data_IF_805079070878
#
_entry.id   IF_805079070878
#
_cell.length_a   1.000
_cell.length_b   1.000
_cell.length_c   1.000
_cell.angle_alpha   90.00
_cell.angle_beta   90.00
_cell.angle_gamma   90.00
#
_symmetry.space_group_name_H-M   'P 1'
#
loop_
_entity.id
_entity.type
_entity.pdbx_description
1 polymer ?
#
# COMPACT_ATOMS: atom_id res chain seq x y z
N UNK A 1 -58.76 50.82 -43.74
CA UNK A 1 -59.01 51.96 -44.73
C UNK A 1 -58.14 52.61 -43.45
N UNK A 2 -56.85 52.95 -44.38
CA UNK A 2 -56.20 55.10 -43.55
C UNK A 2 -55.72 55.48 -42.17
N UNK A 3 -54.81 55.71 -42.44
CA UNK A 3 -54.27 57.04 -41.98
C UNK A 3 -53.47 56.37 -40.55
N UNK A 4 -52.79 57.42 -39.72
CA UNK A 4 -51.49 58.02 -40.84
C UNK A 4 -50.96 58.05 -39.41
N UNK A 5 -49.27 57.68 -39.53
CA UNK A 5 -48.08 58.32 -38.61
C UNK A 5 -48.68 59.65 -37.44
N UNK A 6 -47.28 59.10 -36.62
CA UNK A 6 -46.40 60.21 -35.84
C UNK A 6 -45.12 59.71 -35.79
N UNK A 7 -43.92 60.55 -36.11
CA UNK A 7 -42.36 59.95 -35.42
C UNK A 7 -42.37 61.22 -34.41
N UNK A 8 -41.77 60.40 -33.83
CA UNK A 8 -41.05 61.47 -32.38
C UNK A 8 -39.40 60.90 -32.11
N UNK A 9 -38.43 61.64 -33.26
CA UNK A 9 -37.06 61.40 -32.73
C UNK A 9 -36.80 61.70 -31.48
N UNK A 10 -35.91 61.21 -30.90
CA UNK A 10 -34.84 60.80 -29.60
C UNK A 10 -34.02 60.67 -29.34
N UNK A 11 -32.92 61.49 -29.62
CA UNK A 11 -31.21 61.57 -29.99
C UNK A 11 -30.96 60.83 -28.21
N UNK A 12 -30.29 59.93 -28.22
CA UNK A 12 -30.00 59.58 -26.55
C UNK A 12 -28.28 58.85 -27.26
N UNK A 13 -27.13 59.35 -26.91
CA UNK A 13 -25.72 59.63 -27.54
C UNK A 13 -25.31 58.71 -25.97
N UNK A 14 -24.55 57.79 -26.48
CA UNK A 14 -23.41 57.24 -26.02
C UNK A 14 -23.06 57.19 -23.82
N UNK A 15 -22.98 55.89 -23.88
CA UNK A 15 -22.95 55.35 -22.34
C UNK A 15 -22.06 54.18 -22.71
N UNK A 16 -21.58 53.65 -23.99
CA UNK A 16 -20.68 52.29 -23.92
C UNK A 16 -19.21 52.53 -23.94
N UNK A 17 -18.60 53.60 -24.17
CA UNK A 17 -16.98 53.22 -23.99
C UNK A 17 -16.57 54.28 -22.51
N UNK A 18 -17.24 54.50 -21.83
CA UNK A 18 -16.65 54.81 -20.43
C UNK A 18 -16.57 53.89 -19.65
N UNK A 19 -17.16 52.88 -19.60
CA UNK A 19 -17.14 51.71 -19.07
C UNK A 19 -16.03 50.19 -18.72
N UNK A 20 -15.58 50.93 -20.22
CA UNK A 20 -13.72 49.45 -20.35
C UNK A 20 -12.85 50.58 -20.13
N UNK A 21 -12.92 51.82 -20.32
CA UNK A 21 -11.53 52.65 -19.76
C UNK A 21 -11.30 52.30 -18.17
N UNK A 22 -12.09 52.17 -17.65
CA UNK A 22 -12.00 52.69 -15.93
C UNK A 22 -11.73 50.94 -15.57
N UNK A 23 -12.39 50.17 -16.01
CA UNK A 23 -12.22 48.35 -16.07
C UNK A 23 -10.13 48.26 -16.49
N UNK A 24 -9.83 49.02 -17.50
CA UNK A 24 -8.28 49.07 -18.09
C UNK A 24 -7.33 49.72 -16.64
N UNK A 25 -8.33 51.09 -16.13
CA UNK A 25 -6.91 51.24 -14.92
C UNK A 25 -6.77 50.75 -13.86
N UNK A 26 -8.34 49.77 -13.16
CA UNK A 26 -8.12 48.99 -12.42
C UNK A 26 -7.46 47.85 -12.19
N UNK A 27 -6.85 47.73 -13.37
CA UNK A 27 -5.78 46.36 -13.48
C UNK A 27 -4.44 46.56 -13.91
N UNK A 28 -4.40 47.85 -14.31
CA UNK A 28 -2.57 48.83 -14.10
C UNK A 28 -2.62 49.06 -12.79
N UNK A 29 -3.45 49.83 -11.82
CA UNK A 29 -3.30 50.03 -10.57
C UNK A 29 -2.69 49.02 -9.64
N UNK A 30 -3.20 47.73 -10.06
CA UNK A 30 -3.11 46.49 -9.23
C UNK A 30 -1.86 45.98 -9.50
N UNK A 31 -1.46 46.17 -10.63
CA UNK A 31 -0.07 45.97 -11.26
C UNK A 31 1.26 46.50 -10.59
N UNK A 32 1.32 47.86 -10.44
CA UNK A 32 2.17 48.73 -9.53
C UNK A 32 1.66 49.09 -8.10
N UNK A 33 1.30 48.26 -7.16
CA UNK A 33 1.07 48.16 -5.67
C UNK A 33 1.37 47.42 -5.17
N UNK A 34 2.57 47.26 -5.33
CA UNK A 34 2.70 45.89 -3.81
C UNK A 34 2.50 45.10 -3.40
N UNK A 35 3.26 43.87 -3.88
CA UNK A 35 3.33 42.37 -2.63
C UNK A 35 5.07 42.60 -3.43
N UNK A 36 6.07 43.14 -2.64
CA UNK A 36 7.26 42.99 -2.19
C UNK A 36 7.41 41.22 -1.68
N UNK A 37 7.62 40.01 -2.97
CA UNK A 37 7.99 39.02 -2.43
C UNK A 37 9.19 39.24 -2.50
N UNK A 38 9.86 39.46 -1.34
CA UNK A 38 10.96 38.70 -0.79
C UNK A 38 11.19 37.40 -1.10
N UNK A 39 12.48 37.54 -2.28
CA UNK A 39 12.57 36.23 -2.44
C UNK A 39 12.28 35.40 -1.02
N UNK A 40 12.25 34.38 -0.60
CA UNK A 40 12.56 33.30 -0.01
C UNK A 40 13.86 33.16 0.19
N UNK A 41 14.74 33.63 0.79
CA UNK A 41 16.06 33.31 0.77
C UNK A 41 16.05 32.16 1.83
N UNK A 42 16.48 31.15 0.76
CA UNK A 42 16.72 29.71 1.61
C UNK A 42 16.92 29.71 2.38
N UNK A 43 15.93 29.28 3.32
CA UNK A 43 16.27 28.61 4.39
C UNK A 43 17.02 27.03 4.09
N UNK A 44 17.77 27.54 3.51
CA UNK A 44 19.46 26.58 4.08
C UNK A 44 19.00 26.46 5.32
N UNK A 45 17.74 25.46 5.76
CA UNK A 45 18.19 24.58 7.08
C UNK A 45 20.17 23.98 7.11
N UNK A 46 20.44 25.67 7.95
CA UNK A 46 21.48 25.10 8.74
C UNK A 46 21.53 23.42 9.35
N UNK A 47 21.37 22.58 8.31
CA UNK A 47 21.66 21.58 8.82
C UNK A 47 22.38 21.76 9.60
N UNK A 48 22.55 21.89 11.21
CA UNK A 48 23.66 21.57 11.91
C UNK A 48 25.23 20.77 11.42
N UNK A 49 26.32 21.82 10.45
CA UNK A 49 27.28 21.24 10.56
C UNK A 49 27.43 20.06 11.31
N UNK A 50 28.19 18.76 10.17
CA UNK A 50 27.83 17.83 11.36
C UNK A 50 28.77 17.90 12.40
N UNK A 51 28.07 18.67 13.53
CA UNK A 51 28.71 18.14 14.68
C UNK A 51 28.57 16.66 14.97
N UNK A 52 30.00 15.89 14.85
CA UNK A 52 30.70 14.56 14.76
C UNK A 52 29.71 14.29 15.98
N UNK A 53 28.23 13.27 15.36
CA UNK A 53 27.41 13.08 16.40
C UNK A 53 28.92 11.67 16.80
N UNK A 54 29.22 11.98 17.95
CA UNK A 54 30.40 10.90 18.57
C UNK A 54 29.44 9.79 18.65
N UNK A 55 29.83 8.95 17.57
CA UNK A 55 29.37 7.51 17.63
C UNK A 55 29.94 7.52 18.78
N UNK A 56 29.98 7.36 20.10
CA UNK A 56 30.61 6.72 21.48
C UNK A 56 31.39 5.08 20.40
N UNK A 57 32.52 4.88 20.87
CA UNK A 57 32.76 3.79 20.41
C UNK A 57 32.49 2.78 21.52
N UNK A 58 31.30 2.35 21.24
CA UNK A 58 30.98 1.35 21.85
C UNK A 58 31.90 0.10 21.73
N UNK A 59 32.62 0.21 22.82
CA UNK A 59 33.82 -0.31 23.05
C UNK A 59 33.10 -1.54 23.43
N UNK A 60 33.38 -3.07 22.84
CA UNK A 60 32.76 -4.30 23.33
C UNK A 60 31.59 -4.73 22.78
N UNK A 61 31.86 -6.13 22.31
CA UNK A 61 30.89 -6.61 20.84
C UNK A 61 29.81 -7.25 21.83
N UNK A 62 28.62 -5.99 21.75
CA UNK A 62 27.51 -6.33 21.87
C UNK A 62 26.59 -6.75 20.91
N UNK A 63 26.91 -8.13 20.37
CA UNK A 63 25.98 -8.28 19.22
C UNK A 63 24.49 -7.63 19.00
N UNK A 64 24.49 -6.61 18.24
CA UNK A 64 22.89 -6.73 17.70
C UNK A 64 22.02 -7.98 17.98
N UNK A 65 20.84 -7.63 18.47
CA UNK A 65 19.95 -8.36 18.86
C UNK A 65 19.70 -9.14 17.89
N UNK A 66 18.90 -10.60 17.44
CA UNK A 66 18.35 -10.84 16.34
C UNK A 66 16.81 -10.40 15.90
N UNK A 67 16.73 -9.92 14.82
CA UNK A 67 15.38 -9.71 14.44
C UNK A 67 14.51 -10.70 14.33
N UNK A 68 13.23 -10.36 15.35
CA UNK A 68 11.82 -11.28 15.26
C UNK A 68 10.50 -10.19 15.59
N UNK A 69 9.51 -10.79 15.20
CA UNK A 69 8.21 -10.21 15.63
C UNK A 69 8.42 -9.81 17.09
N UNK A 70 8.85 -10.51 17.87
CA UNK A 70 9.05 -9.90 19.33
C UNK A 70 10.02 -8.90 19.63
N UNK A 71 10.80 -8.57 18.66
CA UNK A 71 11.85 -7.62 18.85
C UNK A 71 11.15 -6.00 18.13
N UNK A 72 10.20 -6.61 16.95
CA UNK A 72 10.02 -5.39 16.55
C UNK A 72 8.41 -4.80 17.97
N UNK A 73 7.68 -5.63 17.95
CA UNK A 73 7.01 -5.36 19.19
C UNK A 73 7.91 -4.59 20.46
N UNK A 74 8.72 -5.07 20.99
CA UNK A 74 9.56 -4.56 22.11
C UNK A 74 9.75 -3.09 21.51
N UNK A 75 10.43 -3.28 20.60
CA UNK A 75 11.23 -2.16 19.62
C UNK A 75 10.00 -0.62 19.38
N UNK A 76 8.88 -1.28 18.89
CA UNK A 76 7.59 -0.14 18.98
C UNK A 76 6.87 0.64 19.82
N UNK A 77 6.71 -0.70 20.82
CA UNK A 77 6.19 0.01 22.24
C UNK A 77 7.40 1.01 23.06
N UNK A 78 8.48 0.73 22.44
CA UNK A 78 9.65 1.34 23.47
C UNK A 78 9.43 3.52 22.46
N UNK A 79 9.87 3.18 21.04
CA UNK A 79 10.53 3.92 20.63
C UNK A 79 8.74 4.64 19.41
N UNK A 80 7.46 3.85 19.41
CA UNK A 80 6.16 4.37 18.62
C UNK A 80 6.65 4.09 17.12
N UNK A 81 7.72 3.66 16.90
CA UNK A 81 8.00 3.41 15.53
C UNK A 81 8.71 2.06 15.11
N UNK A 82 8.62 1.43 13.92
CA UNK A 82 9.80 0.58 13.62
C UNK A 82 11.36 0.96 12.82
N UNK A 83 12.53 -0.01 13.27
CA UNK A 83 13.44 0.65 13.00
C UNK A 83 13.28 1.18 11.36
N UNK A 84 14.42 2.70 11.54
CA UNK A 84 13.99 3.30 9.89
C UNK A 84 15.79 3.42 9.07
N UNK A 85 16.65 3.30 10.31
CA UNK A 85 18.03 2.81 9.93
C UNK A 85 18.21 1.22 9.14
N UNK A 86 18.35 1.29 7.79
CA UNK A 86 17.94 0.15 6.65
C UNK A 86 20.01 0.03 6.66
N UNK A 87 20.19 -1.07 6.64
CA UNK A 87 21.63 -1.91 5.81
C UNK A 87 21.07 -2.92 4.56
N UNK A 88 22.00 -2.60 3.35
CA UNK A 88 21.32 -3.12 2.45
C UNK A 88 22.63 -4.16 2.34
N UNK A 89 22.40 -5.18 1.97
CA UNK A 89 24.06 -6.44 1.32
C UNK A 89 24.27 -5.59 0.02
N UNK A 90 25.33 -5.96 -0.06
CA UNK A 90 26.46 -5.25 -1.61
C UNK A 90 25.85 -5.47 -2.81
N UNK A 91 24.77 -6.92 -2.73
CA UNK A 91 23.85 -7.33 -4.17
C UNK A 91 22.81 -7.42 -3.69
N UNK A 92 22.06 -6.65 -3.18
CA UNK A 92 20.69 -6.52 -2.89
C UNK A 92 20.05 -7.51 -2.92
N UNK A 93 20.53 -8.16 -2.22
CA UNK A 93 19.95 -9.63 -1.95
C UNK A 93 19.02 -9.98 -0.34
N UNK A 94 19.40 -9.29 0.13
CA UNK A 94 19.08 -8.80 1.58
C UNK A 94 19.38 -7.99 2.17
N UNK A 95 18.19 -7.50 3.59
CA UNK A 95 19.04 -6.30 4.31
C UNK A 95 18.19 -6.51 5.64
N UNK A 96 18.80 -5.81 6.87
CA UNK A 96 18.76 -5.93 8.16
C UNK A 96 18.66 -4.45 8.41
N UNK A 97 17.59 -4.26 9.48
CA UNK A 97 17.73 -3.00 10.49
C UNK A 97 19.11 -2.90 10.93
N UNK A 98 19.94 -1.34 11.16
CA UNK A 98 20.90 -1.37 12.29
C UNK A 98 20.57 -1.85 13.55
N UNK A 99 19.68 -2.01 14.06
CA UNK A 99 19.17 -2.03 15.20
C UNK A 99 19.08 -3.91 15.71
N UNK A 100 19.11 -4.91 14.73
CA UNK A 100 19.21 -5.96 14.78
C UNK A 100 19.71 -6.54 13.64
N UNK A 101 19.74 -8.02 13.79
CA UNK A 101 20.32 -8.89 12.82
C UNK A 101 19.05 -10.19 11.86
N UNK A 102 19.30 -10.31 11.30
CA UNK A 102 18.29 -10.91 10.17
C UNK A 102 18.97 -12.20 10.38
N UNK A 103 18.49 -13.32 10.93
CA UNK A 103 19.06 -14.48 10.88
C UNK A 103 18.41 -15.31 9.70
N UNK A 104 18.95 -16.06 8.98
CA UNK A 104 18.30 -16.82 8.12
C UNK A 104 17.80 -17.96 8.75
N UNK A 105 16.80 -18.51 8.40
CA UNK A 105 15.85 -19.76 8.52
C UNK A 105 15.78 -20.59 7.89
N UNK A 106 15.45 -22.35 8.07
CA UNK A 106 14.67 -22.99 7.31
C UNK A 106 13.50 -22.80 6.97
N UNK A 107 13.28 -21.93 5.81
CA UNK A 107 11.46 -22.15 5.68
C UNK A 107 10.66 -22.77 5.22
N UNK A 108 11.45 -24.21 5.02
CA UNK A 108 10.21 -25.22 5.02
C UNK A 108 10.19 -25.97 6.22
N UNK A 109 11.08 -26.06 7.00
CA UNK A 109 10.71 -26.37 8.60
C UNK A 109 9.51 -25.53 8.94
N UNK A 110 10.37 -24.19 9.13
CA UNK A 110 9.07 -23.13 9.76
C UNK A 110 7.59 -23.45 9.53
N UNK A 111 7.29 -23.40 8.22
CA UNK A 111 6.22 -23.52 7.98
C UNK A 111 5.46 -24.38 8.19
N UNK A 112 6.04 -25.99 8.17
CA UNK A 112 5.46 -26.60 9.13
C UNK A 112 5.72 -26.68 10.57
N UNK A 113 6.49 -26.22 11.03
CA UNK A 113 6.39 -26.22 12.35
C UNK A 113 4.95 -25.03 12.98
N UNK A 114 5.03 -24.15 12.38
CA UNK A 114 3.70 -23.12 12.47
C UNK A 114 2.66 -23.89 11.70
N UNK A 115 2.99 -24.44 11.40
CA UNK A 115 1.25 -25.34 10.63
C UNK A 115 0.90 -24.55 10.00
N UNK A 116 1.27 -23.60 8.91
CA UNK A 116 0.46 -23.24 7.83
C UNK A 116 0.25 -23.82 6.77
N UNK A 117 -0.85 -23.87 6.56
CA UNK A 117 -1.81 -24.41 5.03
C UNK A 117 -2.71 -23.28 4.01
N UNK A 118 -2.55 -22.36 4.29
CA UNK A 118 -2.85 -21.05 3.71
C UNK A 118 -2.57 -19.74 3.99
N UNK A 119 -1.64 -19.08 2.64
CA UNK A 119 -1.27 -17.54 2.63
C UNK A 119 -1.87 -16.89 2.00
N UNK A 120 -2.54 -15.71 2.61
CA UNK A 120 -2.95 -14.75 1.81
C UNK A 120 -2.42 -13.64 1.15
N UNK A 121 -2.07 -13.22 -0.05
CA UNK A 121 -1.37 -12.27 -0.26
C UNK A 121 -2.25 -10.93 -0.55
N UNK A 122 -2.20 -9.90 -0.46
CA UNK A 122 -3.30 -8.70 -0.51
C UNK A 122 -2.32 -7.57 -1.25
N UNK A 123 -3.17 -6.90 -1.90
CA UNK A 123 -2.87 -6.09 -2.90
C UNK A 123 -3.21 -5.40 -3.87
N UNK A 124 -2.34 -4.51 -4.77
CA UNK A 124 -2.54 -3.85 -5.66
C UNK A 124 -1.52 -4.73 -6.96
N UNK A 125 -1.15 -3.99 -8.21
CA UNK A 125 -0.48 -4.56 -9.08
C UNK A 125 1.03 -4.65 -8.85
N UNK A 126 1.75 -4.41 -7.12
CA UNK A 126 2.74 -4.22 -6.37
C UNK A 126 2.57 -5.89 -5.40
N UNK A 127 1.26 -5.75 -4.96
CA UNK A 127 0.61 -7.22 -4.58
C UNK A 127 0.84 -8.55 -5.29
N UNK A 128 0.62 -8.27 -6.36
CA UNK A 128 0.62 -9.71 -7.31
C UNK A 128 2.04 -9.83 -7.58
N UNK A 129 3.02 -9.21 -7.59
CA UNK A 129 4.34 -8.99 -8.00
C UNK A 129 4.58 -9.85 -6.54
N UNK A 130 4.32 -9.30 -5.55
CA UNK A 130 5.22 -9.80 -4.12
C UNK A 130 4.18 -11.74 -3.93
N UNK A 131 3.07 -11.93 -4.01
CA UNK A 131 2.76 -12.79 -4.99
C UNK A 131 3.31 -13.96 -5.36
N UNK A 132 3.89 -13.85 -6.47
CA UNK A 132 4.19 -14.08 -7.69
C UNK A 132 5.76 -14.63 -6.79
N UNK A 133 6.65 -13.50 -6.13
CA UNK A 133 7.84 -14.07 -5.74
C UNK A 133 7.35 -15.06 -4.43
N UNK A 134 6.68 -15.32 -3.72
CA UNK A 134 6.05 -15.86 -2.53
C UNK A 134 6.09 -17.61 -3.03
N UNK A 135 5.47 -17.54 -3.89
CA UNK A 135 5.51 -18.93 -4.63
C UNK A 135 7.27 -19.13 -5.46
N UNK A 136 7.93 -18.18 -5.92
CA UNK A 136 9.53 -18.52 -6.22
C UNK A 136 10.07 -18.40 -5.03
N UNK A 137 9.87 -18.12 -4.08
CA UNK A 137 10.31 -18.59 -2.90
C UNK A 137 10.27 -19.97 -2.05
N UNK A 138 9.24 -20.41 -2.59
CA UNK A 138 8.60 -22.10 -1.51
C UNK A 138 9.44 -23.04 -2.61
N UNK A 139 9.48 -22.38 -4.25
CA UNK A 139 10.36 -23.37 -4.99
C UNK A 139 11.63 -23.11 -5.09
N UNK A 140 12.18 -22.53 -4.41
CA UNK A 140 13.83 -22.81 -4.22
C UNK A 140 13.92 -23.63 -2.76
N UNK A 141 13.10 -23.60 -1.75
CA UNK A 141 13.27 -24.20 -0.97
C UNK A 141 12.20 -25.74 -1.09
N UNK A 142 12.32 -26.51 -1.75
CA UNK A 142 11.67 -27.52 -2.42
C UNK A 142 10.38 -27.56 -2.60
N UNK A 143 9.48 -26.55 -2.88
CA UNK A 143 7.88 -26.89 -3.13
C UNK A 143 8.12 -26.82 -4.87
N UNK A 144 6.82 -27.77 -5.10
CA UNK A 144 6.22 -27.75 -6.28
C UNK A 144 4.81 -27.24 -6.21
N UNK A 145 4.64 -25.49 -7.06
CA UNK A 145 3.80 -24.76 -7.32
C UNK A 145 3.09 -24.87 -8.45
N UNK A 146 2.09 -25.32 -8.15
CA UNK A 146 0.86 -25.42 -9.54
C UNK A 146 -0.43 -24.33 -9.32
N UNK A 147 -0.35 -23.76 -10.23
CA UNK A 147 -1.51 -22.33 -10.73
C UNK A 147 -2.96 -23.39 -10.75
N UNK A 148 -3.62 -23.38 -9.53
CA UNK A 148 -5.12 -24.25 -10.19
C UNK A 148 -6.78 -23.18 -10.19
N UNK A 149 -6.07 -21.73 -9.65
CA UNK A 149 -7.45 -21.16 -9.89
C UNK A 149 -6.87 -19.56 -10.43
N UNK A 150 -7.40 -18.82 -11.48
CA UNK A 150 -6.79 -17.22 -11.95
C UNK A 150 -8.75 -16.57 -11.65
N UNK A 151 -8.46 -15.69 -11.69
CA UNK A 151 -9.48 -14.52 -11.67
C UNK A 151 -9.80 -13.94 -13.31
N UNK A 152 -11.10 -15.00 -14.10
CA UNK A 152 -11.01 -14.49 -15.47
C UNK A 152 -12.03 -13.27 -15.89
N UNK A 153 -10.95 -11.71 -15.38
CA UNK A 153 -11.33 -10.84 -15.56
C UNK A 153 -11.80 -10.26 -17.22
N UNK A 154 -12.84 -10.30 -17.62
CA UNK A 154 -13.21 -9.55 -18.76
C UNK A 154 -12.40 -8.80 -19.37
N UNK A 155 -12.06 -8.91 -20.78
CA UNK A 155 -10.66 -8.46 -21.22
C UNK A 155 -11.09 -6.43 -21.87
N UNK A 156 -12.30 -6.89 -21.85
CA UNK A 156 -13.48 -5.40 -22.21
C UNK A 156 -14.15 -4.58 -21.31
N UNK A 157 -14.18 -5.20 -20.11
CA UNK A 157 -14.36 -4.32 -18.80
C UNK A 157 -14.02 -4.45 -17.20
N UNK A 158 -12.68 -5.24 -17.54
CA UNK A 158 -11.69 -5.61 -16.34
C UNK A 158 -12.60 -5.73 -15.46
N UNK A 159 -13.34 -6.13 -14.91
CA UNK A 159 -15.09 -6.52 -13.74
C UNK A 159 -13.90 -7.51 -12.95
N UNK A 160 -14.59 -7.99 -11.90
CA UNK A 160 -14.50 -9.24 -10.89
C UNK A 160 -14.76 -10.13 -11.95
N UNK A 161 -14.28 -11.17 -11.61
CA UNK A 161 -15.07 -12.99 -11.91
C UNK A 161 -16.02 -13.16 -10.42
N UNK A 162 -17.07 -13.37 -10.70
CA UNK A 162 -17.55 -13.56 -9.83
C UNK A 162 -17.73 -14.96 -9.45
N UNK A 163 -17.38 -15.93 -10.72
CA UNK A 163 -17.74 -17.59 -10.11
C UNK A 163 -16.17 -17.71 -9.53
N UNK A 164 -15.48 -16.83 -10.05
CA UNK A 164 -13.80 -17.18 -9.37
C UNK A 164 -14.34 -17.06 -7.80
N UNK A 165 -15.17 -15.75 -7.56
CA UNK A 165 -15.32 -15.47 -5.89
C UNK A 165 -16.32 -16.53 -5.44
N UNK A 166 -17.83 -16.69 -6.44
CA UNK A 166 -18.04 -17.75 -5.65
C UNK A 166 -17.76 -19.47 -5.35
N UNK A 167 -16.65 -19.44 -6.57
CA UNK A 167 -15.99 -21.30 -6.84
C UNK A 167 -17.34 -21.98 -7.11
N UNK A 168 -17.84 -22.85 -6.45
CA UNK A 168 -18.69 -23.78 -6.68
C UNK A 168 -20.13 -23.45 -5.86
N UNK A 169 -19.92 -22.51 -5.23
CA UNK A 169 -21.41 -22.14 -4.48
C UNK A 169 -22.37 -21.11 -5.43
N UNK A 170 -23.44 -21.79 -5.91
CA UNK A 170 -24.27 -21.84 -6.85
C UNK A 170 -25.39 -20.33 -6.50
N UNK A 171 -25.56 -21.28 -4.45
CA UNK A 171 -26.23 -19.88 -4.02
C UNK A 171 -26.14 -18.82 -4.12
N UNK A 172 -24.25 -18.86 -3.53
CA UNK A 172 -23.56 -17.31 -3.09
C UNK A 172 -23.77 -16.52 -4.88
N UNK A 173 -23.32 -17.57 -5.46
CA UNK A 173 -23.18 -16.65 -7.16
C UNK A 173 -24.76 -16.25 -7.37
N UNK A 174 -25.99 -16.98 -7.00
CA UNK A 174 -26.95 -15.65 -7.74
C UNK A 174 -27.62 -14.88 -6.97
N UNK A 175 -26.68 -14.30 -5.52
CA UNK A 175 -26.71 -13.40 -4.90
C UNK A 175 -26.07 -12.10 -5.14
N UNK A 176 -24.49 -12.25 -6.35
CA UNK A 176 -23.96 -11.70 -6.33
C UNK A 176 -24.16 -10.80 -7.64
N UNK A 177 -23.94 -9.86 -7.69
CA UNK A 177 -23.36 -8.65 -9.10
C UNK A 177 -22.08 -7.97 -9.14
N UNK A 178 -21.77 -7.16 -10.37
CA UNK A 178 -20.48 -6.69 -10.50
C UNK A 178 -21.23 -5.29 -9.92
N UNK A 179 -20.18 -4.40 -9.29
CA UNK A 179 -20.45 -2.94 -8.85
C UNK A 179 -19.21 -2.32 -9.45
N UNK A 180 -18.16 -1.48 -9.19
CA UNK A 180 -17.29 -1.08 -10.14
C UNK A 180 -16.55 -2.21 -10.45
N UNK A 181 -15.40 -1.97 -11.70
CA UNK A 181 -14.36 -2.71 -12.47
C UNK A 181 -13.56 -2.61 -11.98
N UNK A 182 -12.18 -3.47 -12.00
CA UNK A 182 -10.98 -3.08 -11.98
C UNK A 182 -10.41 -1.86 -12.93
N UNK A 183 -9.40 -1.08 -12.80
CA UNK A 183 -8.59 0.19 -13.49
C UNK A 183 -7.13 -0.87 -13.76
N UNK A 184 -6.46 -1.48 -13.43
CA UNK A 184 -5.57 -2.49 -13.22
C UNK A 184 -6.09 -3.90 -14.25
N UNK A 185 -5.56 -3.95 -15.44
CA UNK A 185 -5.93 -5.10 -15.90
C UNK A 185 -4.92 -5.78 -15.83
N UNK A 186 -3.70 -6.18 -15.06
CA UNK A 186 -3.03 -7.27 -15.53
C UNK A 186 -3.40 -7.70 -13.22
N UNK A 187 -4.11 -7.33 -12.51
CA UNK A 187 -3.78 -7.29 -11.25
C UNK A 187 -5.33 -8.21 -10.91
N UNK A 188 -5.60 -9.77 -11.76
CA UNK A 188 -6.24 -11.00 -11.28
C UNK A 188 -5.88 -11.68 -10.42
N UNK A 189 -6.65 -11.76 -9.09
CA UNK A 189 -6.45 -13.17 -8.28
C UNK A 189 -6.05 -13.98 -8.93
N UNK A 190 -5.35 -15.03 -8.25
CA UNK A 190 -4.70 -16.31 -8.28
C UNK A 190 -4.38 -17.00 -7.15
N UNK A 191 -4.77 -18.26 -7.42
CA UNK A 191 -4.36 -19.30 -6.06
C UNK A 191 -3.14 -20.54 -6.82
N UNK A 192 -2.69 -20.54 -5.74
CA UNK A 192 -1.18 -21.93 -6.44
C UNK A 192 -1.72 -22.70 -5.07
N UNK A 193 -1.65 -23.98 -5.36
CA UNK A 193 -0.81 -24.99 -4.79
C UNK A 193 0.35 -25.72 -4.50
N UNK A 194 1.00 -25.47 -3.38
CA UNK A 194 2.54 -25.60 -3.16
C UNK A 194 2.66 -27.01 -2.63
N UNK A 195 3.33 -28.19 -3.42
CA UNK A 195 3.31 -29.46 -2.21
C UNK A 195 4.84 -29.68 -2.30
N UNK A 196 5.32 -30.10 -1.10
CA UNK A 196 7.20 -30.04 -0.28
C UNK A 196 7.34 -31.41 -1.18
N UNK A 197 8.50 -31.44 -1.71
CA UNK A 197 8.80 -32.86 -2.41
C UNK A 197 9.84 -33.43 -0.89
N UNK A 198 9.93 -32.80 0.18
CA UNK A 198 10.61 -33.82 1.67
C UNK A 198 9.58 -33.78 2.30
N UNK A 199 8.36 -32.73 3.04
CA UNK A 199 7.71 -32.86 4.06
C UNK A 199 6.23 -33.36 3.97
N UNK A 200 5.96 -33.84 2.40
CA UNK A 200 4.52 -33.87 1.97
C UNK A 200 3.70 -33.20 2.78
N UNK A 201 4.02 -32.05 2.99
CA UNK A 201 3.27 -30.66 3.23
C UNK A 201 2.58 -30.15 1.94
N UNK A 202 1.45 -29.59 2.07
CA UNK A 202 0.82 -28.98 1.05
C UNK A 202 0.20 -27.21 1.45
N UNK A 203 1.07 -26.55 1.01
CA UNK A 203 0.66 -24.80 1.37
C UNK A 203 -0.04 -24.70 -0.23
N UNK A 204 -1.49 -23.77 0.49
CA UNK A 204 -1.90 -22.71 -0.77
C UNK A 204 -1.71 -21.73 -0.54
N UNK A 205 -1.13 -20.89 -1.58
CA UNK A 205 -0.84 -19.12 -1.93
C UNK A 205 -2.08 -18.37 -2.68
N UNK A 206 -2.54 -17.50 -2.43
CA UNK A 206 -3.97 -17.06 -2.67
C UNK A 206 -3.26 -15.66 -2.84
N UNK A 207 -2.99 -15.25 -4.56
CA UNK A 207 -3.08 -13.29 -4.31
C UNK A 207 -4.38 -12.66 -4.90
N UNK A 208 -5.45 -12.20 -3.72
CA UNK A 208 -6.08 -11.92 -3.46
C UNK A 208 -6.37 -10.30 -3.93
N UNK A 209 -6.79 -9.70 -5.29
CA UNK A 209 -6.71 -8.21 -5.10
C UNK A 209 -7.60 -7.19 -4.67
N UNK A 210 -6.72 -6.15 -4.29
CA UNK A 210 -7.64 -5.00 -3.62
C UNK A 210 -6.63 -3.53 -3.73
N UNK A 211 -6.80 -3.29 -5.09
CA UNK A 211 -6.40 -2.12 -5.69
C UNK A 211 -6.37 -0.87 -5.22
N UNK A 212 -7.58 -0.90 -3.92
CA UNK A 212 -8.08 0.05 -3.95
C UNK A 212 -8.81 -0.12 -2.33
N UNK A 213 -8.98 0.55 -1.31
CA UNK A 213 -9.90 -0.16 -0.14
C UNK A 213 -11.30 0.61 -0.33
N UNK A 214 -11.99 -0.01 0.40
CA UNK A 214 -13.65 0.43 0.47
C UNK A 214 -14.07 0.93 -0.69
N UNK A 215 -13.84 -0.44 -1.44
CA UNK A 215 -14.33 -0.47 -2.83
C UNK A 215 -15.94 -1.17 -2.88
N UNK A 216 -16.16 -1.20 -4.31
CA UNK A 216 -17.46 -2.22 -4.52
C UNK A 216 -17.81 -3.32 -6.01
N UNK A 217 -16.37 -3.91 -5.88
CA UNK A 217 -15.98 -4.48 -7.00
C UNK A 217 -17.13 -5.96 -7.39
N UNK A 218 -17.22 -6.47 -5.82
CA UNK A 218 -18.60 -7.36 -6.09
C UNK A 218 -19.77 -6.61 -5.04
N UNK A 219 -20.67 -7.05 -4.94
CA UNK A 219 -22.01 -6.64 -4.44
C UNK A 219 -22.64 -8.09 -4.24
N UNK A 220 -23.23 -7.46 -2.93
CA UNK A 220 -24.50 -9.20 -2.85
C UNK A 220 -25.89 -8.45 -2.70
N UNK A 221 -26.52 -8.78 -4.11
CA UNK A 221 -28.06 -8.21 -3.98
C UNK A 221 -28.94 -8.35 -3.15
N UNK A 222 -29.60 -7.45 -2.39
CA UNK A 222 -30.33 -8.05 -1.56
C UNK A 222 -29.65 -7.50 -0.20
N UNK A 223 -28.73 -7.49 0.19
CA UNK A 223 -27.86 -7.47 1.04
C UNK A 223 -27.11 -6.84 2.10
N UNK A 224 -27.38 -6.13 3.19
CA UNK A 224 -26.22 -4.94 3.60
C UNK A 224 -25.33 -5.76 4.30
N UNK A 225 -24.87 -6.97 4.02
CA UNK A 225 -23.79 -7.92 5.22
C UNK A 225 -22.09 -7.20 4.54
N UNK A 226 -22.85 -6.95 3.67
CA UNK A 226 -21.20 -6.66 2.45
C UNK A 226 -21.70 -5.47 1.61
N UNK A 227 -21.62 -4.60 2.28
CA UNK A 227 -21.35 -3.27 1.78
C UNK A 227 -20.44 -2.82 1.07
N UNK A 228 -19.02 -3.25 1.28
CA UNK A 228 -17.93 -2.74 0.38
C UNK A 228 -17.10 -4.52 0.13
N UNK A 229 -16.13 -3.90 -0.98
CA UNK A 229 -15.56 -5.41 -1.33
C UNK A 229 -14.63 -6.04 -0.39
N UNK A 230 -14.04 -5.39 0.23
CA UNK A 230 -13.46 -5.92 1.51
C UNK A 230 -14.11 -6.87 2.78
N UNK A 231 -15.39 -6.44 3.19
CA UNK A 231 -16.62 -6.87 3.78
C UNK A 231 -16.49 -8.24 3.12
N UNK A 232 -17.24 -8.00 1.37
CA UNK A 232 -17.29 -9.76 0.89
C UNK A 232 -15.99 -10.51 1.19
N UNK A 233 -14.69 -9.72 0.50
CA UNK A 233 -13.27 -10.70 1.05
C UNK A 233 -13.56 -11.18 1.98
N UNK A 234 -13.50 -10.56 3.55
CA UNK A 234 -13.68 -11.15 4.61
C UNK A 234 -14.70 -11.81 5.58
N UNK A 235 -15.91 -11.04 5.23
CA UNK A 235 -17.21 -11.78 5.86
C UNK A 235 -17.32 -12.73 5.05
N UNK A 236 -17.35 -12.56 3.87
CA UNK A 236 -18.08 -13.68 3.16
C UNK A 236 -17.17 -14.82 1.74
N UNK A 237 -16.13 -14.35 1.32
CA UNK A 237 -15.22 -15.08 0.90
C UNK A 237 -14.35 -16.29 1.80
N UNK A 238 -13.73 -15.47 2.78
CA UNK A 238 -13.01 -16.35 3.46
C UNK A 238 -13.50 -16.69 4.80
N UNK A 239 -15.32 -16.31 4.92
CA UNK A 239 -15.73 -16.83 6.34
C UNK A 239 -15.33 -18.28 6.36
N UNK A 240 -15.18 -19.28 6.08
CA UNK A 240 -14.86 -20.50 6.08
C UNK A 240 -13.50 -21.01 5.87
N UNK A 241 -12.80 -20.29 5.40
CA UNK A 241 -11.59 -20.70 5.18
C UNK A 241 -10.18 -19.77 4.94
N UNK A 242 -10.50 -18.98 6.15
CA UNK A 242 -9.40 -17.71 6.35
C UNK A 242 -7.83 -18.42 6.63
N UNK A 243 -7.13 -17.38 6.04
CA UNK A 243 -5.69 -17.85 5.82
C UNK A 243 -5.04 -17.75 7.13
N UNK A 244 -4.32 -19.18 7.20
CA UNK A 244 -3.25 -18.99 8.33
C UNK A 244 -2.23 -17.95 8.70
N UNK A 245 -1.55 -17.58 7.66
CA UNK A 245 -1.07 -16.46 7.39
C UNK A 245 -1.51 -15.15 6.22
N UNK A 246 -1.79 -13.97 6.33
CA UNK A 246 -2.13 -12.74 5.56
C UNK A 246 -0.95 -11.81 5.35
N UNK A 247 -1.11 -11.14 4.35
CA UNK A 247 0.25 -10.43 4.51
C UNK A 247 -0.66 -9.21 3.25
N UNK A 248 -0.83 -8.19 3.87
CA UNK A 248 -1.83 -7.11 3.18
C UNK A 248 -0.60 -6.07 2.94
N UNK A 249 -0.26 -5.82 1.38
CA UNK A 249 0.18 -4.92 0.95
C UNK A 249 -0.72 -3.61 0.64
N UNK A 250 -0.69 -2.52 1.45
CA UNK A 250 -1.64 -1.44 1.54
C UNK A 250 -1.48 -1.37 0.50
N UNK A 251 -2.40 -0.69 -0.72
CA UNK A 251 -1.81 -0.06 -1.50
C UNK A 251 -2.39 1.42 -1.69
N UNK A 252 -0.89 2.11 -0.88
CA UNK A 252 -0.75 3.42 -0.58
C UNK A 252 -0.41 4.07 -1.73
N UNK A 253 0.24 3.35 -2.63
CA UNK A 253 0.19 4.21 -4.07
C UNK A 253 -1.16 4.92 -4.76
N UNK A 254 -2.30 4.15 -4.45
CA UNK A 254 -3.72 4.38 -4.30
C UNK A 254 -4.22 6.08 -3.90
N UNK A 255 -3.81 5.22 -2.32
CA UNK A 255 -4.55 5.89 -1.61
C UNK A 255 -4.20 7.41 -1.50
N UNK A 256 -2.91 7.45 -1.58
CA UNK A 256 -1.94 8.60 -1.27
C UNK A 256 -2.84 10.06 -2.99
N UNK A 257 -3.70 9.10 -3.19
CA UNK A 257 -4.18 10.33 -4.90
C UNK A 257 -5.72 11.14 -3.69
N UNK A 258 -5.63 10.68 -2.66
CA UNK A 258 -6.82 11.50 -1.61
C UNK A 258 -5.62 12.15 -0.57
N UNK A 259 -6.07 12.75 0.27
CA UNK A 259 -5.57 13.68 1.53
C UNK A 259 -5.41 12.49 2.28
N UNK A 260 -4.11 12.95 3.00
CA UNK A 260 -4.09 11.88 4.36
C UNK A 260 -4.99 11.91 5.14
N UNK A 261 -5.73 12.94 5.51
CA UNK A 261 -6.96 12.73 6.97
C UNK A 261 -8.17 11.90 6.02
N UNK A 262 -8.11 11.70 4.83
CA UNK A 262 -8.96 10.36 4.45
C UNK A 262 -8.66 9.26 4.71
N UNK A 263 -7.46 8.80 4.48
CA UNK A 263 -6.75 7.76 5.20
C UNK A 263 -7.30 7.35 6.70
N UNK A 264 -6.47 8.53 7.66
CA UNK A 264 -6.69 8.45 8.85
C UNK A 264 -8.18 8.12 9.45
N UNK A 265 -9.47 9.04 8.94
CA UNK A 265 -10.53 8.95 9.29
C UNK A 265 -11.01 7.14 8.52
N UNK A 266 -11.13 7.27 7.50
CA UNK A 266 -12.03 5.29 7.16
C UNK A 266 -11.25 4.47 7.70
N UNK A 267 -9.77 4.56 7.54
CA UNK A 267 -8.99 3.07 8.10
C UNK A 267 -9.80 2.50 9.23
N UNK A 268 -9.33 2.80 10.35
CA UNK A 268 -9.81 2.32 11.95
C UNK A 268 -11.52 2.32 11.81
N UNK A 269 -12.22 2.73 10.99
CA UNK A 269 -14.04 2.53 10.69
C UNK A 269 -14.08 1.54 9.48
N UNK A 270 -13.12 1.37 8.67
CA UNK A 270 -13.44 0.51 7.86
C UNK A 270 -12.94 -1.08 7.95
N UNK A 271 -11.22 -1.12 7.13
CA UNK A 271 -10.35 -2.05 6.90
C UNK A 271 -10.20 -2.82 8.33
N UNK A 272 -9.69 -2.02 9.35
CA UNK A 272 -9.52 -3.02 10.65
C UNK A 272 -10.23 -3.41 11.34
N UNK A 273 -11.57 -2.78 11.64
CA UNK A 273 -12.61 -3.82 12.53
C UNK A 273 -13.06 -5.21 11.50
N UNK A 274 -12.92 -4.80 9.84
CA UNK A 274 -13.76 -6.17 9.44
C UNK A 274 -12.41 -7.02 9.54
N UNK A 275 -11.01 -6.74 9.25
CA UNK A 275 -10.21 -7.73 9.44
C UNK A 275 -9.80 -8.03 11.20
N UNK A 276 -10.31 -7.61 11.86
CA UNK A 276 -10.34 -7.82 13.39
C UNK A 276 -11.17 -8.88 13.47
N UNK A 277 -12.81 -8.28 13.28
CA UNK A 277 -13.94 -9.59 13.41
C UNK A 277 -13.92 -11.07 12.33
N UNK A 278 -12.81 -10.73 10.83
CA UNK A 278 -12.89 -12.19 10.37
C UNK A 278 -11.96 -12.81 10.99
N UNK A 279 -10.75 -12.28 10.97
CA UNK A 279 -9.49 -13.18 11.57
C UNK A 279 -9.85 -14.22 12.18
N UNK A 280 -9.64 -15.52 12.43
CA UNK A 280 -9.33 -16.09 13.82
C UNK A 280 -8.20 -16.32 14.65
N UNK A 281 -8.53 -16.00 16.07
CA UNK A 281 -7.37 -15.91 16.79
C UNK A 281 -5.84 -16.89 16.52
N UNK A 282 -6.29 -17.94 15.74
CA UNK A 282 -4.61 -18.53 15.57
C UNK A 282 -4.27 -17.43 14.53
N UNK A 283 -5.07 -17.11 13.59
CA UNK A 283 -4.20 -16.37 12.21
C UNK A 283 -3.26 -15.38 12.50
N UNK A 284 -2.59 -15.48 11.83
CA UNK A 284 -1.50 -14.10 12.16
C UNK A 284 -1.23 -12.95 10.38
N UNK A 285 -1.88 -12.27 10.60
CA UNK A 285 -2.08 -10.72 9.96
C UNK A 285 -1.47 -9.77 9.62
N UNK A 286 -0.42 -9.45 8.63
CA UNK A 286 0.35 -8.14 8.34
C UNK A 286 0.02 -7.10 7.57
N UNK A 287 -0.39 -5.81 8.11
CA UNK A 287 -0.25 -4.56 7.24
C UNK A 287 1.40 -4.20 6.78
N UNK A 288 1.28 -4.10 6.04
CA UNK A 288 2.89 -3.87 4.97
C UNK A 288 2.29 -2.58 4.31
N UNK A 289 3.53 -2.21 4.82
CA UNK A 289 3.38 -0.02 4.30
C UNK A 289 4.02 -0.43 2.58
N UNK A 290 3.35 1.27 2.40
CA UNK A 290 4.00 1.18 1.09
C UNK A 290 5.47 1.53 0.62
N UNK A 291 5.54 1.06 -0.49
CA UNK A 291 7.19 1.63 -0.69
C UNK A 291 7.49 2.60 -1.24
N UNK A 292 8.78 3.29 -1.46
CA UNK A 292 8.95 4.41 -1.87
C UNK A 292 8.92 4.78 -3.76
N UNK A 293 8.44 5.86 -3.99
CA UNK A 293 8.37 5.90 -5.45
C UNK A 293 8.88 6.60 -6.20
N UNK A 294 9.79 6.80 -7.47
CA UNK A 294 10.53 7.48 -8.20
C UNK A 294 10.55 8.14 -9.14
N UNK A 295 9.87 9.36 -8.95
CA UNK A 295 9.81 10.69 -10.09
C UNK A 295 10.11 10.48 -11.11
N UNK A 296 11.37 10.51 -11.36
CA UNK A 296 12.58 11.05 -12.60
C UNK A 296 12.20 9.54 -13.70
N UNK A 297 11.91 8.07 -13.07
CA UNK A 297 11.58 7.13 -13.62
C UNK A 297 10.39 6.92 -14.23
N UNK A 298 9.47 7.69 -13.95
CA UNK A 298 7.93 7.78 -14.71
C UNK A 298 8.34 7.99 -16.08
N UNK A 299 8.00 7.17 -17.37
CA UNK A 299 7.20 7.90 -18.33
C UNK A 299 6.66 8.68 -18.73
N UNK A 300 5.41 8.36 -18.21
CA UNK A 300 3.85 9.36 -18.32
C UNK A 300 4.11 11.05 -17.74
N UNK A 301 4.37 11.68 -18.62
CA UNK A 301 4.11 13.24 -18.38
C UNK A 301 3.02 13.15 -17.00
N UNK A 302 2.18 13.26 -17.22
CA UNK A 302 1.13 13.23 -16.35
C UNK A 302 0.96 13.00 -14.64
N UNK A 303 2.07 11.68 -14.83
CA UNK A 303 2.73 11.35 -13.67
C UNK A 303 3.96 11.66 -12.51
N UNK A 304 4.73 12.44 -13.67
CA UNK A 304 6.24 12.99 -13.22
C UNK A 304 6.23 14.00 -12.61
N UNK A 305 6.74 13.88 -11.61
CA UNK A 305 6.98 15.21 -10.49
C UNK A 305 5.74 15.75 -9.88
N UNK A 306 4.28 14.98 -9.91
CA UNK A 306 2.92 15.04 -9.47
C UNK A 306 2.87 15.32 -8.16
N UNK A 307 2.47 16.35 -7.20
CA UNK A 307 2.21 16.60 -6.51
C UNK A 307 1.29 16.45 -5.39
N UNK A 308 1.30 15.59 -4.51
CA UNK A 308 0.06 14.97 -3.70
C UNK A 308 -0.29 15.34 -2.63
N UNK A 309 -1.29 16.60 -2.59
CA UNK A 309 -1.39 17.50 -1.80
C UNK A 309 -0.17 17.98 -0.95
N UNK A 310 0.61 18.58 -1.97
CA UNK A 310 1.57 19.71 -1.64
C UNK A 310 2.83 18.84 -1.49
N UNK A 311 3.12 17.32 -2.09
CA UNK A 311 3.99 16.59 -1.76
C UNK A 311 4.31 15.26 -2.93
N UNK A 312 5.75 15.36 -2.90
CA UNK A 312 6.34 14.05 -3.69
C UNK A 312 5.45 12.76 -3.35
N UNK A 313 5.47 11.92 -4.16
CA UNK A 313 5.03 10.44 -3.78
C UNK A 313 5.76 9.68 -3.30
N UNK A 314 6.97 9.89 -3.33
CA UNK A 314 7.54 8.77 -1.74
C UNK A 314 7.30 9.73 -0.10
N UNK A 315 7.25 11.28 -0.09
CA UNK A 315 7.10 11.85 1.17
C UNK A 315 5.51 11.68 1.43
N UNK A 316 4.79 11.87 0.46
CA UNK A 316 3.13 11.26 0.75
C UNK A 316 2.72 9.98 1.40
N UNK A 317 3.86 9.10 0.86
CA UNK A 317 3.42 7.42 1.12
C UNK A 317 3.85 7.47 2.53
N UNK A 318 5.31 7.98 2.69
CA UNK A 318 5.61 8.48 3.92
C UNK A 318 5.03 8.49 5.11
N UNK A 319 3.91 9.75 4.59
CA UNK A 319 3.12 10.23 5.65
C UNK A 319 2.09 9.14 5.66
N UNK A 320 1.60 8.66 4.97
CA UNK A 320 0.82 7.10 4.83
C UNK A 320 1.11 6.37 5.99
N UNK A 321 2.27 5.94 5.84
CA UNK A 321 2.76 5.01 6.24
C UNK A 321 3.06 5.05 7.99
N UNK A 322 3.21 6.40 8.43
CA UNK A 322 3.66 7.07 9.87
C UNK A 322 2.09 6.79 10.05
N UNK A 323 1.13 7.02 9.41
CA UNK A 323 -0.18 7.26 10.14
C UNK A 323 -0.87 5.69 10.34
N UNK A 324 -0.59 4.99 9.62
CA UNK A 324 -0.59 3.67 9.60
C UNK A 324 -0.25 2.68 10.85
N UNK A 325 1.18 3.10 11.06
CA UNK A 325 1.68 2.39 12.06
C UNK A 325 0.88 2.98 13.35
N UNK A 326 0.29 4.69 13.64
CA UNK A 326 0.21 4.73 14.64
C UNK A 326 -1.43 4.12 14.88
N UNK A 327 -2.43 4.19 13.87
CA UNK A 327 -3.48 3.52 14.18
C UNK A 327 -3.22 1.98 14.08
N UNK A 328 -2.47 1.30 13.84
CA UNK A 328 -2.01 -0.25 14.43
C UNK A 328 -1.57 -0.48 15.81
N UNK A 329 -0.99 0.93 16.36
CA UNK A 329 0.11 1.02 17.67
C UNK A 329 -0.92 -0.22 18.86
N UNK A 330 -2.04 -0.20 18.95
CA UNK A 330 -2.96 -0.56 19.78
C UNK A 330 -2.64 -2.24 19.70
N UNK A 331 -2.89 -2.87 18.31
CA UNK A 331 -2.76 -4.07 17.70
C UNK A 331 -1.47 -4.14 17.63
N UNK A 332 -0.21 -3.70 17.31
CA UNK A 332 1.27 -4.10 17.38
C UNK A 332 1.85 -4.54 18.91
N UNK A 333 1.19 -3.91 19.08
CA UNK A 333 1.74 -3.87 21.23
C UNK A 333 0.95 -4.80 21.68
N UNK A 334 -0.30 -5.52 21.31
CA UNK A 334 -0.62 -6.80 21.88
C UNK A 334 -0.12 -8.08 21.46
N UNK A 335 0.50 -8.83 21.92
CA UNK A 335 0.79 -10.24 21.19
C UNK A 335 -0.06 -11.35 21.00
N UNK A 336 -1.13 -10.54 22.05
CA UNK A 336 -2.77 -11.56 21.32
C UNK A 336 -3.41 -11.32 20.03
N UNK A 337 -3.46 -9.92 19.68
CA UNK A 337 -3.98 -9.60 18.29
C UNK A 337 -3.74 -9.97 17.34
N UNK A 338 -2.22 -10.70 17.26
CA UNK A 338 -1.73 -11.20 15.90
C UNK A 338 -1.82 -10.60 15.00
N UNK A 339 -1.90 -9.21 14.87
CA UNK A 339 -1.90 -8.32 13.69
C UNK A 339 -0.33 -7.81 14.43
N UNK A 340 0.06 -7.40 13.11
CA UNK A 340 1.33 -7.12 13.06
C UNK A 340 1.62 -5.82 11.45
N UNK A 341 2.63 -5.49 11.65
CA UNK A 341 3.05 -4.20 11.00
C UNK A 341 4.45 -4.87 10.68
N UNK A 342 5.51 -4.07 9.58
CA UNK A 342 6.71 -4.66 9.28
C UNK A 342 7.38 -3.50 9.55
N UNK A 343 8.94 -3.52 8.82
CA UNK A 343 9.21 -1.80 9.16
C UNK A 343 8.81 -0.54 7.99
N UNK A 344 9.20 0.21 7.80
CA UNK A 344 9.05 1.15 6.79
C UNK A 344 9.12 0.91 5.54
N UNK A 345 8.46 0.43 4.56
CA UNK A 345 9.22 0.07 2.98
C UNK A 345 9.56 1.18 2.59
N UNK A 346 9.13 2.90 2.55
CA UNK A 346 9.79 4.02 1.90
C UNK A 346 11.83 3.75 2.74
N UNK A 347 11.60 3.18 3.63
CA UNK A 347 13.03 3.34 4.59
C UNK A 347 13.98 2.82 3.41
N UNK A 348 13.15 1.30 3.90
CA UNK A 348 13.98 -0.11 3.01
C UNK A 348 14.25 0.24 1.68
N UNK A 349 13.39 0.88 0.51
CA UNK A 349 13.06 0.82 -0.52
C UNK A 349 13.69 2.42 -1.00
N UNK A 350 14.00 3.50 -0.17
CA UNK A 350 14.52 4.54 -0.85
C UNK A 350 15.80 4.23 -1.58
N UNK A 351 16.68 3.49 -0.96
CA UNK A 351 17.92 3.28 -1.42
C UNK A 351 18.21 2.52 -3.13
N UNK A 352 17.14 1.90 -3.29
CA UNK A 352 16.69 1.04 -4.30
C UNK A 352 16.19 2.01 -5.72
N UNK A 353 16.87 3.19 -6.00
CA UNK A 353 16.21 3.72 -6.98
C UNK A 353 16.89 2.71 -8.45
N UNK A 354 17.11 2.21 -8.65
CA UNK A 354 18.30 1.55 -9.77
C UNK A 354 17.47 0.30 -9.52
N UNK A 355 16.46 -0.12 -8.94
CA UNK A 355 15.87 -0.96 -9.22
C UNK A 355 14.13 -1.12 -9.60
N UNK A 356 13.77 0.39 -9.52
CA UNK A 356 12.81 0.98 -10.36
C UNK A 356 12.32 0.47 -11.95
N UNK A 357 11.49 0.25 -11.67
CA UNK A 357 11.02 -0.36 -13.15
C UNK A 357 10.49 1.18 -14.34
N UNK A 358 9.26 1.58 -13.69
CA UNK A 358 8.52 3.03 -14.17
C UNK A 358 8.15 3.89 -13.19
N UNK A 359 9.20 3.73 -11.81
CA UNK A 359 9.01 5.33 -10.80
C UNK A 359 7.57 4.37 -9.79
N UNK A 360 7.26 3.50 -10.04
CA UNK A 360 6.02 2.64 -9.11
C UNK A 360 6.76 1.18 -8.80
N UNK A 361 6.88 0.48 -9.59
CA UNK A 361 6.90 -1.06 -9.63
C UNK A 361 8.69 -1.07 -9.75
N UNK A 362 9.08 -2.09 -8.87
CA UNK A 362 10.77 -2.45 -8.90
C UNK A 362 10.44 -3.76 -9.31
N UNK A 363 12.24 -4.72 -10.27
CA UNK A 363 12.29 -5.20 -10.42
C UNK A 363 12.45 -6.29 -9.69
N UNK A 364 12.33 -7.87 -10.39
CA UNK A 364 12.62 -9.45 -9.52
C UNK A 364 13.28 -8.81 -7.44
N UNK A 365 14.57 -8.79 -8.03
CA UNK A 365 15.31 -8.99 -6.93
C UNK A 365 14.72 -7.77 -5.32
N UNK A 366 13.87 -7.34 -5.84
CA UNK A 366 13.60 -6.27 -3.94
C UNK A 366 12.48 -7.67 -4.24
N UNK A 367 11.04 -8.12 -4.70
CA UNK A 367 10.71 -9.08 -4.21
C UNK A 367 10.83 -10.13 -3.20
N UNK A 368 12.22 -10.76 -4.30
CA UNK A 368 12.90 -11.77 -3.53
C UNK A 368 13.21 -11.48 -2.49
N UNK A 369 13.98 -10.48 -1.76
CA UNK A 369 14.69 -9.58 -0.84
C UNK A 369 13.84 -9.38 0.19
N UNK A 370 12.66 -8.95 0.06
CA UNK A 370 11.89 -8.41 0.79
C UNK A 370 10.74 -10.25 1.47
N UNK A 371 10.79 -11.27 0.44
CA UNK A 371 10.28 -12.18 1.05
C UNK A 371 11.28 -13.18 1.77
N UNK A 372 12.59 -13.07 0.75
CA UNK A 372 13.51 -13.56 2.02
C UNK A 372 13.31 -12.60 3.51
N UNK A 373 13.74 -11.81 3.75
CA UNK A 373 13.57 -11.06 5.20
C UNK A 373 12.57 -11.29 6.21
N UNK A 374 11.58 -11.10 5.03
CA UNK A 374 10.05 -11.36 6.00
C UNK A 374 9.58 -12.54 6.77
N UNK A 375 10.32 -13.96 5.99
CA UNK A 375 10.36 -15.07 6.07
C UNK A 375 11.20 -15.70 7.33
N UNK A 376 12.36 -15.04 7.13
CA UNK A 376 13.67 -15.18 8.42
C UNK A 376 13.34 -14.58 9.40
N UNK A 377 12.09 -13.13 9.47
CA UNK A 377 12.26 -12.67 10.65
C UNK A 377 10.73 -13.60 10.87
N UNK A 378 9.88 -13.63 10.31
CA UNK A 378 8.51 -14.41 10.86
C UNK A 378 8.74 -15.98 11.55
N UNK A 379 9.58 -16.19 10.82
CA UNK A 379 9.93 -17.55 11.16
C UNK A 379 11.14 -17.81 12.03
N UNK A 380 11.81 -16.89 12.86
CA UNK A 380 12.57 -16.58 13.67
C UNK A 380 12.26 -17.45 15.07
N UNK A 381 12.76 -18.65 15.82
CA UNK A 381 12.37 -19.24 16.74
C UNK A 381 13.86 -19.18 17.71
N UNK A 382 13.94 -18.40 18.71
CA UNK A 382 15.07 -18.84 19.73
C UNK A 382 15.46 -20.26 19.86
N UNK A 383 16.58 -21.03 19.24
CA UNK A 383 17.06 -22.17 20.00
C UNK A 383 17.34 -22.29 21.25
N UNK A 384 16.88 -22.42 22.22
CA UNK A 384 17.51 -22.72 23.75
C UNK A 384 18.32 -23.38 23.70
#
# INVERSE_FOLDING_TARGET
MSSTETCVLGFGIHSRTFSWLLMLAAIYLTCCLGIYFRSPTSMMSNIPDSGELHMETFSERQQSPDCSNDFFQKFFLKHHRFPDLIKWDSKYVSFSPFSCRVISQNISQCLKRKKLRRIAVYGDSQGIRYGSHLKEILIKVGFSCLRVKVENRSTIKNCADLNYFAGNNTALRSTMSIGQCHVCTGCSSVEFVCKSHKLKDIIKIEYINTEQVNTTYVLLNGSTEAPTYEHFIFDVYLRDSFPDLNVFFLPMNHIKRNPVKSFVDEFPKTLLPIVKKAKSPESDFFFISGTSEFEEAREDPRWKYRLWDGLLATDAIRKLNTEMFYLLESEIINATSKIYSFLDLVDVTLPLRHLSLDGVHFKPPWYSAFWKVFLDIYCYAKID
#
